data_IF_319361711038
#
_entry.id   IF_319361711038
#
_cell.length_a   1.000
_cell.length_b   1.000
_cell.length_c   1.000
_cell.angle_alpha   90.00
_cell.angle_beta   90.00
_cell.angle_gamma   90.00
#
_symmetry.space_group_name_H-M   'P 1'
#
loop_
_entity.id
_entity.type
_entity.pdbx_description
1 polymer ?
#
# COMPACT_ATOMS: atom_id res chain seq x y z
N UNK A 1 -20.36 0.72 11.88
CA UNK A 1 -19.08 1.49 11.34
C UNK A 1 -18.95 2.79 11.92
N UNK A 2 -17.89 3.17 12.81
CA UNK A 2 -17.88 4.53 12.97
C UNK A 2 -16.99 5.26 11.70
N UNK A 3 -17.57 6.18 11.39
CA UNK A 3 -17.18 7.07 10.00
C UNK A 3 -16.02 7.68 10.98
N UNK A 4 -14.01 7.33 10.57
CA UNK A 4 -13.46 8.09 11.27
C UNK A 4 -13.87 10.03 10.57
N UNK A 5 -13.81 10.69 11.78
CA UNK A 5 -13.61 11.91 11.68
C UNK A 5 -12.52 12.26 10.47
N UNK A 6 -12.64 12.07 9.24
CA UNK A 6 -11.79 12.28 8.39
C UNK A 6 -11.98 13.24 7.32
N UNK A 7 -11.49 14.40 7.36
CA UNK A 7 -11.46 15.73 6.73
C UNK A 7 -10.57 15.57 5.19
N UNK A 8 -9.14 15.53 5.66
CA UNK A 8 -8.67 15.13 4.34
C UNK A 8 -7.68 14.20 4.81
N UNK A 9 -8.04 12.76 4.13
CA UNK A 9 -7.91 11.34 4.71
C UNK A 9 -6.28 11.38 3.36
N UNK A 10 -5.45 10.77 4.44
CA UNK A 10 -4.27 10.52 3.44
C UNK A 10 -3.71 9.10 4.07
N UNK A 11 -3.08 8.30 2.96
CA UNK A 11 -2.76 6.94 3.30
C UNK A 11 -1.36 6.95 3.04
N UNK A 12 -0.63 6.21 3.73
CA UNK A 12 0.98 5.98 3.17
C UNK A 12 1.12 4.52 2.36
N UNK A 13 1.72 4.16 1.49
CA UNK A 13 2.21 3.55 0.94
C UNK A 13 3.34 3.31 0.67
N UNK A 14 4.24 2.23 0.48
CA UNK A 14 5.77 1.74 0.13
C UNK A 14 5.25 1.90 -1.92
N UNK A 15 6.99 2.00 -1.57
CA UNK A 15 7.03 1.78 -3.73
C UNK A 15 7.23 0.74 -3.71
N UNK A 16 6.55 0.09 -5.32
CA UNK A 16 6.10 0.91 -6.27
C UNK A 16 4.64 1.51 -6.25
N UNK A 17 3.96 0.93 -5.41
CA UNK A 17 2.92 1.42 -5.20
C UNK A 17 2.28 2.21 -5.40
N UNK A 18 2.50 3.05 -4.79
CA UNK A 18 1.98 4.90 -4.50
C UNK A 18 2.24 5.02 -5.82
N UNK A 19 3.69 5.04 -6.25
CA UNK A 19 3.40 6.09 -8.19
C UNK A 19 2.51 5.14 -8.93
N UNK A 20 2.35 3.55 -9.14
CA UNK A 20 1.67 2.86 -9.94
C UNK A 20 0.04 3.56 -9.67
N UNK A 21 -0.23 3.63 -8.68
CA UNK A 21 -1.67 4.06 -7.73
C UNK A 21 -2.02 5.24 -8.68
N UNK A 22 -1.21 6.36 -8.64
CA UNK A 22 -1.16 7.64 -8.86
C UNK A 22 -0.79 8.08 -10.55
N UNK A 23 -0.65 7.10 -11.06
CA UNK A 23 -0.15 6.80 -12.21
C UNK A 23 -1.48 6.45 -13.03
N UNK A 24 -2.71 5.81 -12.10
CA UNK A 24 -3.47 5.06 -12.76
C UNK A 24 -3.09 3.74 -13.14
N UNK A 25 -1.89 3.27 -12.89
CA UNK A 25 -1.41 1.71 -13.58
C UNK A 25 -2.26 0.55 -12.47
N UNK A 26 -2.05 1.03 -11.40
CA UNK A 26 -2.79 0.02 -10.15
C UNK A 26 -4.20 0.98 -10.20
N UNK A 27 -5.14 -0.16 -9.59
CA UNK A 27 -6.82 0.69 -9.70
C UNK A 27 -7.10 -0.16 -8.47
N UNK A 28 -6.70 -1.21 -8.03
CA UNK A 28 -7.16 -1.75 -6.02
C UNK A 28 -5.80 -1.71 -5.25
N UNK A 29 -6.21 -0.73 -4.33
CA UNK A 29 -5.38 -1.02 -3.28
C UNK A 29 -5.70 -2.21 -2.12
N UNK A 30 -4.59 -2.95 -1.53
CA UNK A 30 -4.54 -4.22 -0.86
C UNK A 30 -4.67 -3.93 0.44
N UNK A 31 -5.27 -4.41 1.27
CA UNK A 31 -5.36 -4.23 2.86
C UNK A 31 -5.82 -5.23 3.63
N UNK A 32 -5.10 -5.70 4.68
CA UNK A 32 -5.68 -6.57 5.63
C UNK A 32 -6.72 -5.93 6.46
N UNK A 33 -7.38 -4.72 6.19
CA UNK A 33 -8.68 -4.48 7.15
C UNK A 33 -9.72 -3.55 6.24
N UNK A 34 -10.75 -3.38 6.17
CA UNK A 34 -11.96 -2.71 5.01
C UNK A 34 -11.42 -1.07 5.10
N UNK A 35 -11.83 -0.44 3.68
CA UNK A 35 -11.44 0.80 3.62
C UNK A 35 -12.59 1.84 4.93
N UNK A 36 -12.03 2.65 5.52
CA UNK A 36 -12.35 3.48 6.67
C UNK A 36 -13.64 4.48 6.05
N UNK A 37 -13.31 4.42 4.61
CA UNK A 37 -13.68 6.12 3.86
C UNK A 37 -14.02 5.59 2.85
N UNK A 38 -14.93 6.33 1.98
CA UNK A 38 -15.07 6.99 0.38
C UNK A 38 -15.04 7.97 0.15
N UNK A 39 -15.01 8.19 -0.90
CA UNK A 39 -14.27 9.42 -1.57
C UNK A 39 -12.74 9.56 -1.65
N UNK A 40 -12.31 11.08 -1.38
CA UNK A 40 -10.81 11.33 -2.07
C UNK A 40 -10.22 10.83 -1.19
N UNK A 41 -8.57 10.04 -1.26
CA UNK A 41 -8.16 9.46 -0.77
C UNK A 41 -6.25 10.09 -0.94
N UNK A 42 -5.54 10.63 -0.34
CA UNK A 42 -4.24 11.44 -0.68
C UNK A 42 -3.47 10.35 -0.32
N UNK A 43 -2.58 9.66 -1.08
CA UNK A 43 -1.24 8.97 -1.34
C UNK A 43 0.37 9.64 -1.25
N UNK A 44 0.60 9.07 0.01
CA UNK A 44 2.18 9.89 0.31
C UNK A 44 2.84 8.42 0.35
N UNK A 45 3.98 8.63 -0.25
CA UNK A 45 5.14 7.37 -0.98
C UNK A 45 6.25 7.71 0.52
N UNK A 46 5.84 5.83 0.96
CA UNK A 46 6.90 5.52 2.15
C UNK A 46 8.38 6.27 2.12
N UNK A 47 8.92 6.48 3.28
CA UNK A 47 10.33 6.47 2.98
C UNK A 47 11.16 5.40 2.91
N UNK A 48 10.80 4.22 2.72
CA UNK A 48 11.83 2.87 2.64
C UNK A 48 12.25 2.83 0.67
N UNK A 49 13.20 2.89 0.43
CA UNK A 49 13.71 3.37 -0.89
C UNK A 49 13.09 1.72 -1.46
N UNK A 50 12.52 1.43 -2.70
CA UNK A 50 12.16 0.49 -3.03
C UNK A 50 13.05 -0.27 -4.05
N UNK A 51 13.14 -1.70 -3.26
CA UNK A 51 14.48 -2.63 -4.02
C UNK A 51 13.93 -2.78 -5.53
N UNK A 52 14.97 -2.82 -6.77
CA UNK A 52 15.05 -2.94 -7.63
C UNK A 52 14.24 -4.30 -8.28
N UNK A 53 14.21 -5.31 -7.49
CA UNK A 53 13.87 -6.74 -7.52
C UNK A 53 12.32 -6.24 -7.78
N UNK A 54 12.34 -5.55 -6.40
CA UNK A 54 10.53 -5.27 -6.25
C UNK A 54 10.01 -4.41 -6.88
N UNK A 55 10.61 -3.70 -7.66
CA UNK A 55 10.19 -2.72 -8.70
C UNK A 55 9.88 -3.85 -10.03
N UNK A 56 10.52 -4.67 -10.41
CA UNK A 56 10.27 -5.62 -11.78
C UNK A 56 9.56 -6.20 -11.60
N UNK A 57 9.43 -6.95 -10.42
CA UNK A 57 8.56 -7.76 -9.94
C UNK A 57 6.99 -7.36 -10.26
N UNK A 58 7.01 -5.73 -9.77
CA UNK A 58 5.83 -4.97 -10.10
C UNK A 58 5.47 -4.89 -11.48
N UNK A 59 6.61 -4.43 -11.98
CA UNK A 59 6.12 -3.98 -13.05
C UNK A 59 5.91 -5.06 -14.49
N UNK A 60 6.53 -6.21 -14.09
CA UNK A 60 6.01 -7.62 -14.98
C UNK A 60 4.72 -8.40 -14.70
N UNK A 61 4.24 -8.10 -13.32
CA UNK A 61 2.91 -8.33 -13.00
C UNK A 61 1.90 -7.05 -13.67
N UNK A 62 2.20 -6.20 -13.25
CA UNK A 62 1.02 -5.02 -14.62
C UNK A 62 1.29 -5.32 -16.23
N UNK A 63 2.21 -5.69 -16.33
CA UNK A 63 2.73 -5.90 -17.72
C UNK A 63 1.48 -7.05 -18.24
N UNK A 64 1.91 -7.91 -17.44
CA UNK A 64 1.31 -9.15 -17.84
C UNK A 64 -0.12 -9.23 -17.77
N UNK A 65 -0.89 -8.62 -16.78
CA UNK A 65 -2.70 -8.02 -16.29
C UNK A 65 -3.10 -7.31 -17.13
N UNK A 66 -2.11 -6.53 -17.70
CA UNK A 66 -2.90 -5.73 -18.46
C UNK A 66 -2.47 -6.45 -19.92
N UNK A 67 -1.64 -6.89 -20.48
CA UNK A 67 -1.37 -7.63 -21.72
C UNK A 67 -2.73 -8.67 -21.93
N UNK A 68 -3.22 -9.71 -20.48
CA UNK A 68 -4.42 -10.25 -20.72
C UNK A 68 -5.80 -9.45 -21.10
N UNK A 69 -5.68 -7.89 -20.99
CA UNK A 69 -6.65 -7.25 -21.33
C UNK A 69 -5.97 -6.39 -23.04
N UNK A 70 -5.38 -6.97 -23.83
CA UNK A 70 -4.94 -6.49 -24.66
C UNK A 70 -3.83 -5.39 -24.88
N UNK A 71 -3.69 -4.76 -23.58
CA UNK A 71 -2.86 -3.70 -23.88
C UNK A 71 -1.14 -3.99 -23.79
N UNK A 72 -0.46 -3.89 -24.30
CA UNK A 72 1.62 -4.23 -24.19
C UNK A 72 2.37 -3.59 -24.46
N UNK A 73 1.89 -2.10 -24.70
CA UNK A 73 2.62 -0.86 -24.84
C UNK A 73 2.21 -0.32 -23.24
N UNK A 74 2.97 -0.99 -22.13
CA UNK A 74 2.50 0.07 -20.76
C UNK A 74 3.66 0.74 -20.33
N UNK A 75 3.64 2.00 -20.21
CA UNK A 75 5.06 2.92 -19.60
C UNK A 75 4.63 2.84 -18.38
N UNK A 76 6.19 2.89 -18.19
CA UNK A 76 6.49 2.82 -15.91
C UNK A 76 6.83 4.27 -15.80
N UNK A 77 6.78 4.18 -14.84
CA UNK A 77 7.78 5.59 -14.32
C UNK A 77 8.62 5.59 -14.13
N UNK A 78 9.91 6.48 -14.93
CA UNK A 78 11.03 6.14 -14.74
C UNK A 78 11.77 6.39 -13.08
N UNK A 79 11.01 7.29 -12.20
CA UNK A 79 11.39 7.18 -10.97
C UNK A 79 10.04 7.22 -9.86
N UNK A 80 10.58 6.39 -8.97
CA UNK A 80 9.94 6.15 -7.44
C UNK A 80 9.91 6.95 -6.49
N UNK A 81 9.85 8.28 -6.10
CA UNK A 81 9.99 9.38 -5.25
C UNK A 81 9.33 8.51 -4.17
N UNK A 82 10.57 8.62 -2.36
CA UNK A 82 9.64 8.86 -0.76
C UNK A 82 9.71 9.54 -0.33
N UNK A 83 8.72 9.76 0.54
CA UNK A 83 8.85 10.30 1.42
C UNK A 83 8.32 11.92 1.28
N UNK A 84 7.61 11.37 0.18
CA UNK A 84 6.38 12.67 -0.73
C UNK A 84 4.59 12.34 -0.71
N UNK A 85 4.13 13.14 -0.52
CA UNK A 85 3.13 13.55 -1.31
C UNK A 85 2.84 13.65 -2.68
N UNK A 86 2.21 12.16 -3.35
CA UNK A 86 2.03 12.38 -4.94
C UNK A 86 1.31 12.83 -5.47
N UNK A 87 -0.08 13.13 -4.74
CA UNK A 87 -1.44 13.20 -5.73
C UNK A 87 -2.52 12.45 -4.82
N UNK A 88 -3.87 12.30 -5.24
CA UNK A 88 -4.80 11.21 -4.70
C UNK A 88 -5.83 10.78 -5.56
N UNK A 89 -6.42 9.62 -5.13
CA UNK A 89 -7.50 8.77 -5.88
C UNK A 89 -8.51 9.31 -5.37
N UNK A 90 -9.50 8.49 -5.62
CA UNK A 90 -11.38 8.76 -5.13
C UNK A 90 -11.56 7.07 -4.88
N UNK A 91 -11.52 6.91 -3.47
CA UNK A 91 -12.25 5.57 -3.05
C UNK A 91 -13.29 5.22 -3.35
N UNK A 92 -13.78 4.52 -4.27
CA UNK A 92 -15.73 4.76 -4.63
C UNK A 92 -15.66 3.50 -3.55
N UNK A 93 -14.84 2.31 -3.06
CA UNK A 93 -15.86 1.31 -2.78
C UNK A 93 -14.72 0.10 -1.69
N UNK A 94 -15.21 -0.94 -1.19
CA UNK A 94 -14.28 -1.91 -0.76
C UNK A 94 -14.91 -3.39 -0.48
N UNK A 95 -14.10 -4.27 -1.51
CA UNK A 95 -14.58 -5.49 -1.58
C UNK A 95 -13.43 -6.68 -1.19
N UNK A 96 -14.32 -7.77 -1.28
CA UNK A 96 -13.23 -8.84 -0.79
C UNK A 96 -12.53 -9.42 -2.17
N UNK A 97 -11.38 -9.97 -1.48
CA UNK A 97 -10.90 -10.73 -2.96
C UNK A 97 -11.51 -11.46 -3.74
N UNK A 98 -12.28 -12.49 -2.65
CA UNK A 98 -13.14 -13.00 -3.68
C UNK A 98 -13.96 -12.36 -4.32
N UNK A 99 -14.74 -11.72 -4.04
CA UNK A 99 -15.82 -10.75 -4.68
C UNK A 99 -15.38 -9.93 -5.95
N UNK A 100 -14.01 -9.48 -5.63
CA UNK A 100 -13.60 -9.07 -6.55
C UNK A 100 -12.81 -9.85 -7.68
N UNK A 101 -12.72 -10.90 -7.27
CA UNK A 101 -12.33 -11.95 -8.46
C UNK A 101 -13.52 -12.88 -9.30
N UNK A 102 -15.07 -12.79 -8.70
CA UNK A 102 -16.19 -13.21 -9.27
C UNK A 102 -16.75 -11.88 -9.99
N UNK A 103 -16.43 -10.59 -9.99
CA UNK A 103 -16.76 -9.63 -10.55
C UNK A 103 -16.77 -9.83 -12.00
N UNK A 104 -17.31 -10.17 -12.73
CA UNK A 104 -17.38 -10.22 -14.41
C UNK A 104 -17.42 -9.80 -15.27
N UNK A 105 -18.14 -8.21 -14.77
CA UNK A 105 -18.29 -7.13 -15.67
C UNK A 105 -17.14 -6.34 -15.47
N UNK A 106 -16.16 -6.48 -14.56
CA UNK A 106 -14.72 -6.09 -14.66
C UNK A 106 -13.77 -6.58 -15.75
N UNK A 107 -12.54 -5.75 -16.30
CA UNK A 107 -11.79 -6.60 -17.28
C UNK A 107 -10.78 -7.78 -16.32
N UNK A 108 -10.53 -9.13 -16.96
CA UNK A 108 -9.77 -9.76 -16.27
C UNK A 108 -8.75 -9.35 -15.67
N UNK A 109 -7.94 -7.87 -16.19
CA UNK A 109 -6.39 -7.68 -15.21
C UNK A 109 -6.94 -7.35 -14.25
N UNK A 110 -8.06 -6.13 -13.92
CA UNK A 110 -8.18 -5.46 -13.14
C UNK A 110 -8.90 -6.82 -11.34
N UNK A 111 -9.24 -7.50 -11.62
CA UNK A 111 -9.66 -8.99 -11.18
C UNK A 111 -8.51 -9.38 -10.52
N UNK A 112 -7.47 -9.65 -11.22
CA UNK A 112 -6.06 -10.56 -10.84
C UNK A 112 -5.10 -9.34 -9.96
N UNK A 113 -5.58 -7.85 -9.71
CA UNK A 113 -5.00 -6.98 -8.66
C UNK A 113 -5.25 -7.33 -7.53
N UNK A 114 -6.34 -8.03 -6.99
CA UNK A 114 -6.84 -8.58 -5.62
C UNK A 114 -5.81 -9.52 -4.83
N UNK A 115 -4.76 -8.94 -4.76
CA UNK A 115 -3.75 -9.66 -3.83
C UNK A 115 -3.74 -9.86 -2.49
N UNK A 116 -5.06 -8.89 -1.64
CA UNK A 116 -5.03 -9.50 -0.38
C UNK A 116 -6.39 -9.49 -0.27
N UNK A 117 -6.60 -9.46 1.57
CA UNK A 117 -8.22 -9.69 1.76
C UNK A 117 -9.08 -8.54 1.31
N UNK A 118 -8.83 -7.49 1.51
CA UNK A 118 -9.68 -6.24 1.38
C UNK A 118 -9.32 -5.72 0.37
N UNK A 119 -10.02 -5.27 -0.52
CA UNK A 119 -9.66 -4.43 -1.93
C UNK A 119 -10.50 -3.25 -1.89
N UNK A 120 -9.64 -1.69 -2.03
CA UNK A 120 -10.29 -1.30 -1.85
C UNK A 120 -10.09 -0.21 -3.51
N UNK A 121 -11.22 0.27 -4.16
CA UNK A 121 -11.27 0.05 -5.44
C UNK A 121 -11.11 1.65 -5.64
N UNK A 122 -10.05 2.24 -6.69
CA UNK A 122 -10.01 3.48 -6.54
C UNK A 122 -9.90 4.18 -8.19
N UNK A 123 -10.23 5.11 -8.09
CA UNK A 123 -10.71 5.38 -9.26
C UNK A 123 -10.13 7.23 -9.19
N UNK A 124 -10.09 7.72 -10.75
CA UNK A 124 -9.53 9.12 -10.81
C UNK A 124 -8.58 9.26 -10.43
N UNK A 125 -7.09 8.96 -10.56
CA UNK A 125 -6.08 9.19 -10.16
C UNK A 125 -5.71 11.15 -10.40
N UNK A 126 -5.54 11.47 -9.57
CA UNK A 126 -4.71 12.80 -9.84
C UNK A 126 -2.96 12.94 -9.39
N UNK A 127 -2.15 13.34 -9.70
CA UNK A 127 -0.77 13.72 -9.62
C UNK A 127 -0.60 15.16 -8.88
N UNK A 128 0.44 15.27 -8.12
CA UNK A 128 1.24 16.56 -7.90
C UNK A 128 1.45 16.73 -9.05
N UNK A 129 2.04 17.55 -9.65
CA UNK A 129 2.93 18.76 -10.39
C UNK A 129 4.22 18.60 -9.55
N UNK A 130 4.58 19.25 -8.21
CA UNK A 130 5.46 18.82 -7.22
C UNK A 130 5.06 18.10 -6.09
N UNK A 131 5.57 16.91 -6.41
CA UNK A 131 5.23 15.96 -4.85
C UNK A 131 5.73 17.04 -3.47
N UNK A 132 5.19 17.14 -3.10
CA UNK A 132 5.22 17.67 -1.57
C UNK A 132 6.33 16.96 -0.06
N UNK A 133 7.52 17.16 0.21
CA UNK A 133 8.25 16.53 1.09
C UNK A 133 7.58 16.48 2.36
N UNK A 134 7.03 15.23 2.80
CA UNK A 134 6.15 15.35 4.27
C UNK A 134 6.60 13.62 4.42
N UNK A 135 6.29 13.72 6.14
CA UNK A 135 6.29 12.53 6.95
C UNK A 135 4.61 11.83 6.77
N UNK A 136 5.08 10.53 6.36
CA UNK A 136 3.97 10.01 6.32
C UNK A 136 3.25 9.34 8.00
N UNK A 137 2.21 9.12 8.16
CA UNK A 137 1.55 8.61 9.06
C UNK A 137 0.80 7.36 9.09
N UNK A 138 0.45 6.62 10.05
CA UNK A 138 0.25 5.26 10.20
C UNK A 138 -1.44 5.22 10.08
N UNK A 139 -1.62 4.17 9.40
CA UNK A 139 -3.39 4.17 8.91
C UNK A 139 -3.64 5.12 7.74
N UNK A 140 -4.75 5.29 8.19
CA UNK A 140 -5.46 6.47 7.31
C UNK A 140 -5.46 8.02 8.40
N UNK A 141 -4.77 8.45 8.09
CA UNK A 141 -4.49 10.32 8.60
C UNK A 141 -4.93 11.08 8.00
N UNK A 142 -5.45 12.28 8.60
CA UNK A 142 -5.79 13.27 8.15
C UNK A 142 -4.71 14.47 7.30
N UNK A 143 -4.55 14.94 6.19
CA UNK A 143 -3.51 15.76 5.91
C UNK A 143 -3.41 17.10 6.86
N UNK A 144 -2.21 17.68 7.26
CA UNK A 144 -2.48 18.90 7.89
C UNK A 144 -2.94 20.21 6.85
N UNK A 145 -3.41 21.14 7.51
CA UNK A 145 -4.56 21.67 6.13
C UNK A 145 -3.70 22.67 5.47
N UNK A 146 -2.45 23.23 5.87
CA UNK A 146 -1.05 23.96 4.92
C UNK A 146 -1.15 23.08 4.10
N UNK A 147 -0.93 21.62 3.66
CA UNK A 147 0.14 20.51 3.06
C UNK A 147 -1.51 20.94 2.04
N UNK A 148 -2.40 20.61 2.58
CA UNK A 148 -3.74 20.18 1.89
C UNK A 148 -4.03 21.27 1.16
N UNK A 149 -4.16 23.02 1.43
CA UNK A 149 -4.32 23.53 0.68
C UNK A 149 -3.37 24.17 -0.43
N UNK A 150 -1.81 24.01 -0.14
CA UNK A 150 -1.34 23.64 -1.16
C UNK A 150 -1.37 23.08 -2.41
N UNK A 151 -1.99 21.40 -2.17
CA UNK A 151 -1.60 20.21 -2.18
C UNK A 151 -2.93 20.37 -3.68
N UNK A 152 -4.13 21.04 -3.60
CA UNK A 152 -5.22 21.01 -4.25
C UNK A 152 -5.15 21.65 -4.69
N UNK A 153 -4.36 22.74 -5.20
CA UNK A 153 -4.24 23.60 -6.28
C UNK A 153 -2.79 23.49 -7.31
N UNK A 154 -2.10 22.08 -6.70
CA UNK A 154 -0.87 21.19 -7.64
C UNK A 154 -1.73 20.18 -8.54
N UNK A 155 -2.61 19.64 -8.26
CA UNK A 155 -3.28 18.39 -8.95
C UNK A 155 -3.66 18.74 -10.35
N UNK A 156 -3.05 17.63 -11.07
CA UNK A 156 -3.55 17.35 -12.37
C UNK A 156 -4.27 16.15 -12.53
N UNK A 157 -5.35 15.93 -13.58
CA UNK A 157 -5.50 14.38 -13.48
C UNK A 157 -4.64 13.46 -14.59
N UNK A 158 -4.81 12.68 -13.84
CA UNK A 158 -3.99 11.69 -15.11
C UNK A 158 -4.89 10.74 -15.65
N UNK A 159 -4.67 10.38 -17.42
CA UNK A 159 -5.81 8.86 -17.97
C UNK A 159 -4.56 7.89 -17.60
N UNK A 160 -5.23 6.92 -16.88
CA UNK A 160 -5.31 5.59 -17.09
C UNK A 160 -4.53 4.94 -18.16
N UNK A 161 -4.05 3.95 -18.36
CA UNK A 161 -4.04 2.67 -19.77
C UNK A 161 -5.42 2.34 -20.34
N UNK A 162 -6.00 2.01 -18.71
CA UNK A 162 -7.32 1.05 -19.23
C UNK A 162 -8.57 2.36 -18.33
N UNK A 163 -9.19 3.10 -18.55
CA UNK A 163 -10.10 3.40 -17.84
C UNK A 163 -11.23 2.31 -17.32
N UNK A 164 -11.60 2.29 -15.69
CA UNK A 164 -12.18 1.05 -15.13
C UNK A 164 -12.95 2.40 -14.17
N UNK A 165 -14.43 2.16 -14.72
CA UNK A 165 -15.91 2.79 -13.94
C UNK A 165 -16.41 1.51 -12.78
N UNK A 166 -15.61 1.32 -11.70
CA UNK A 166 -16.50 0.32 -10.08
C UNK A 166 -17.89 0.56 -10.11
N UNK A 167 -18.91 0.71 -10.83
CA UNK A 167 -19.96 0.63 -10.54
C UNK A 167 -20.58 -0.42 -9.45
N UNK A 168 -19.87 -0.27 -8.69
CA UNK A 168 -21.02 -1.01 -7.16
C UNK A 168 -22.09 -1.75 -7.66
N UNK A 169 -22.29 -2.68 -7.49
CA UNK A 169 -23.91 -3.20 -7.85
C UNK A 169 -24.71 -2.58 -6.74
N UNK A 170 -25.58 -2.36 -7.63
CA UNK A 170 -26.51 -1.06 -6.41
C UNK A 170 -26.98 -1.60 -5.11
N UNK A 171 -26.71 -1.35 -3.88
CA UNK A 171 -27.30 -2.01 -2.88
C UNK A 171 -29.11 -2.26 -3.41
N UNK A 172 -29.09 -3.41 -3.46
CA UNK A 172 -30.95 -4.06 -3.88
C UNK A 172 -32.38 -2.96 -3.80
N UNK A 173 -32.46 -2.79 -4.88
CA UNK A 173 -33.99 -2.41 -4.89
C UNK A 173 -34.64 -3.19 -4.74
N UNK A 174 -35.61 -3.38 -3.27
CA UNK A 174 -36.07 -4.53 -3.00
C UNK A 174 -37.74 -5.26 -4.24
N UNK A 175 -37.47 -4.66 -4.86
CA UNK A 175 -39.08 -4.43 -6.38
C UNK A 175 -38.17 -4.60 -7.16
N UNK A 176 -36.61 -5.14 -7.47
CA UNK A 176 -36.85 -5.21 -8.58
C UNK A 176 -36.46 -7.26 -9.03
N UNK A 177 -36.70 -7.19 -10.08
CA UNK A 177 -37.91 -8.97 -10.62
C UNK A 177 -36.52 -9.32 -11.36
N UNK A 178 -34.84 -8.76 -11.33
CA UNK A 178 -33.76 -9.37 -12.00
C UNK A 178 -32.20 -9.36 -10.68
N UNK A 179 -32.44 -11.17 -10.28
CA UNK A 179 -31.40 -10.80 -9.49
C UNK A 179 -30.01 -10.44 -10.38
N UNK A 180 -29.32 -9.66 -10.22
CA UNK A 180 -27.92 -8.99 -10.38
C UNK A 180 -27.35 -9.60 -9.09
N UNK A 181 -26.73 -11.06 -9.17
CA UNK A 181 -25.75 -11.39 -7.98
C UNK A 181 -24.54 -11.59 -8.21
N UNK A 182 -23.80 -11.10 -7.68
CA UNK A 182 -22.32 -11.79 -7.67
C UNK A 182 -22.68 -12.91 -6.67
N UNK A 183 -23.32 -13.83 -7.18
CA UNK A 183 -23.69 -15.37 -6.39
C UNK A 183 -22.36 -15.70 -5.10
N UNK A 184 -23.05 -15.92 -4.10
CA UNK A 184 -22.05 -16.93 -3.73
C UNK A 184 -22.05 -18.19 -4.13
N UNK A 185 -20.86 -18.91 -4.71
CA UNK A 185 -20.69 -20.10 -5.32
C UNK A 185 -22.00 -20.86 -4.73
N UNK A 186 -22.84 -21.47 -5.76
CA UNK A 186 -23.40 -22.73 -5.49
C UNK A 186 -22.76 -23.98 -5.41
N UNK A 187 -22.09 -24.30 -4.27
CA UNK A 187 -21.38 -25.73 -4.94
C UNK A 187 -22.11 -26.43 -5.08
N UNK A 188 -22.11 -26.88 -6.21
CA UNK A 188 -22.44 -28.32 -7.24
C UNK A 188 -21.10 -28.51 -7.44
N UNK A 189 -21.21 -29.71 -6.66
CA UNK A 189 -19.94 -31.14 -6.77
C UNK A 189 -19.96 -31.83 -8.37
N UNK A 190 -19.52 -31.08 -8.90
CA UNK A 190 -19.37 -32.01 -10.26
C UNK A 190 -17.75 -31.56 -10.75
N UNK A 191 -16.97 -32.93 -10.71
CA UNK A 191 -15.92 -32.85 -10.69
C UNK A 191 -15.01 -32.69 -12.65
N UNK A 192 -14.94 -31.14 -12.39
CA UNK A 192 -14.05 -31.19 -14.00
C UNK A 192 -13.16 -29.78 -13.54
N UNK A 193 -11.65 -30.28 -13.35
CA UNK A 193 -10.67 -30.46 -13.69
C UNK A 193 -10.38 -29.27 -15.06
N UNK A 194 -10.75 -28.15 -14.80
CA UNK A 194 -10.35 -27.11 -16.44
C UNK A 194 -9.64 -26.24 -15.25
N UNK A 195 -8.82 -26.29 -14.86
CA UNK A 195 -7.93 -24.95 -14.77
C UNK A 195 -7.86 -23.98 -16.10
N UNK A 196 -8.49 -23.07 -16.22
CA UNK A 196 -7.95 -22.08 -17.07
C UNK A 196 -6.31 -22.00 -17.52
N UNK A 197 -6.26 -22.95 -19.18
CA UNK A 197 -4.64 -22.66 -18.90
C UNK A 197 -4.04 -20.80 -19.42
N UNK A 198 -3.80 -20.46 -17.89
CA UNK A 198 -3.21 -19.65 -18.10
C UNK A 198 -1.60 -19.38 -18.36
N UNK A 199 -1.08 -18.26 -19.16
CA UNK A 199 0.43 -18.35 -19.41
C UNK A 199 1.09 -18.64 -18.34
N UNK A 200 2.15 -19.61 -18.16
CA UNK A 200 3.13 -19.63 -17.53
C UNK A 200 4.35 -17.93 -16.91
N UNK A 201 3.99 -17.51 -17.94
CA UNK A 201 4.42 -15.78 -17.75
C UNK A 201 3.32 -15.20 -16.08
N UNK A 202 2.26 -15.15 -16.82
CA UNK A 202 1.26 -14.54 -15.81
C UNK A 202 1.27 -15.18 -14.79
N UNK A 203 1.43 -16.47 -14.34
CA UNK A 203 1.56 -17.53 -13.20
C UNK A 203 2.67 -17.00 -12.24
N UNK A 204 3.72 -16.85 -12.78
CA UNK A 204 4.98 -16.60 -12.87
C UNK A 204 4.83 -14.94 -12.03
N UNK A 205 4.04 -13.98 -12.60
CA UNK A 205 3.90 -12.92 -12.49
C UNK A 205 3.49 -12.66 -11.00
N UNK A 206 2.24 -13.17 -11.14
CA UNK A 206 1.05 -13.19 -10.12
C UNK A 206 1.68 -13.73 -8.39
N UNK A 207 2.88 -14.63 -8.92
CA UNK A 207 3.71 -15.22 -7.71
C UNK A 207 4.58 -14.03 -7.34
N UNK A 208 5.20 -13.66 -7.91
CA UNK A 208 6.57 -12.39 -7.91
C UNK A 208 5.93 -11.01 -7.03
N UNK A 209 4.51 -11.06 -7.77
CA UNK A 209 3.68 -9.82 -7.14
C UNK A 209 3.55 -9.91 -5.43
N UNK A 210 2.56 -11.52 -5.08
CA UNK A 210 2.79 -11.62 -3.94
C UNK A 210 3.41 -11.47 -3.10
N UNK A 211 4.76 -12.37 -3.36
CA UNK A 211 5.48 -12.38 -2.69
C UNK A 211 6.59 -10.79 -2.01
N UNK A 212 6.48 -10.10 -3.12
CA UNK A 212 6.51 -8.72 -3.14
C UNK A 212 5.64 -7.99 -2.06
N UNK A 213 4.27 -7.67 -2.29
CA UNK A 213 3.16 -7.35 -1.33
C UNK A 213 3.59 -7.74 -0.18
N UNK A 214 3.90 -9.67 0.62
CA UNK A 214 4.01 -9.87 1.64
C UNK A 214 5.38 -9.15 2.45
N UNK A 215 5.92 -8.94 1.92
CA UNK A 215 7.41 -8.58 2.35
C UNK A 215 7.33 -7.32 3.56
N UNK A 216 6.31 -6.75 3.67
CA UNK A 216 6.11 -6.03 4.81
C UNK A 216 5.02 -6.37 5.65
N UNK A 217 4.41 -6.94 5.46
CA UNK A 217 3.48 -7.80 6.21
C UNK A 217 4.62 -8.66 7.43
N UNK A 218 3.91 -7.85 8.89
CA UNK A 218 4.45 -8.64 9.93
C UNK A 218 4.13 -9.73 10.34
N UNK A 219 4.99 -10.80 10.73
CA UNK A 219 4.56 -11.84 11.04
C UNK A 219 3.85 -11.79 12.29
N UNK A 220 2.12 -12.60 11.76
CA UNK A 220 1.31 -12.65 12.82
C UNK A 220 1.92 -13.67 13.96
N UNK A 221 1.87 -13.34 15.12
CA UNK A 221 2.07 -14.46 15.96
C UNK A 221 0.91 -15.50 15.66
N UNK A 222 1.22 -16.83 15.47
CA UNK A 222 0.27 -17.86 15.27
C UNK A 222 -0.47 -17.74 17.06
N UNK A 223 -1.72 -17.12 16.70
CA UNK A 223 -2.26 -18.17 17.84
C UNK A 223 -2.77 -19.59 17.64
N UNK A 224 -1.64 -20.35 18.41
CA UNK A 224 -1.98 -21.47 18.89
C UNK A 224 -3.20 -22.29 19.60
N UNK A 225 -4.54 -22.30 18.96
CA UNK A 225 -5.39 -23.00 19.54
C UNK A 225 -4.70 -23.93 20.46
N UNK A 226 -5.16 -24.47 22.02
CA UNK A 226 -4.46 -24.82 22.91
C UNK A 226 -5.49 -26.40 22.57
N UNK A 227 -4.58 -27.37 21.79
CA UNK A 227 -5.35 -28.51 21.27
C UNK A 227 -5.64 -29.62 22.95
N UNK A 228 -6.53 -29.53 22.98
CA UNK A 228 -6.75 -30.81 24.80
C UNK A 228 -6.21 -31.93 24.15
N UNK A 229 -4.77 -32.36 24.98
CA UNK A 229 -4.83 -33.94 24.99
C UNK A 229 -3.98 -34.12 26.40
N UNK A 230 -4.86 -35.02 27.10
CA UNK A 230 -4.51 -35.69 28.48
C UNK A 230 -3.22 -36.62 28.21
N UNK A 231 -2.43 -36.66 29.65
CA UNK A 231 -1.59 -37.45 29.89
C UNK A 231 -0.80 -37.46 31.07
N UNK A 232 -0.55 -38.25 31.26
CA UNK A 232 -0.29 -38.74 33.26
C UNK A 232 1.31 -38.49 33.76
N UNK A 233 1.58 -38.01 34.63
CA UNK A 233 3.07 -38.11 35.87
C UNK A 233 4.55 -38.29 35.50
N UNK A 234 4.29 -37.76 36.66
CA UNK A 234 5.97 -38.30 37.45
C UNK A 234 7.29 -36.70 36.84
N UNK A 235 7.34 -35.84 37.43
CA UNK A 235 7.89 -35.70 39.45
C UNK A 235 8.82 -35.79 39.32
N UNK A 236 10.19 -34.93 39.42
CA UNK A 236 11.41 -34.97 40.55
C UNK A 236 11.39 -33.70 40.79
N UNK A 237 12.02 -33.43 41.84
CA UNK A 237 12.30 -32.13 42.85
C UNK A 237 13.86 -31.59 42.43
N UNK A 238 14.42 -30.71 42.94
CA UNK A 238 15.31 -30.14 43.11
C UNK A 238 16.45 -29.88 42.10
N UNK A 239 17.37 -28.39 42.15
CA UNK A 239 17.74 -27.72 43.46
C UNK A 239 18.15 -26.33 42.89
N UNK A 240 18.57 -25.81 43.97
CA UNK A 240 18.73 -24.10 43.43
C UNK A 240 20.37 -24.17 43.42
N UNK A 241 20.96 -22.86 42.63
CA UNK A 241 21.75 -22.27 43.06
C UNK A 241 21.74 -21.50 42.23
N UNK A 242 22.03 -19.83 43.21
CA UNK A 242 21.88 -18.39 42.99
C UNK A 242 23.15 -18.17 42.78
N UNK A 243 23.65 -17.74 41.83
CA UNK A 243 24.97 -16.72 41.52
C UNK A 243 25.01 -15.30 40.99
N UNK A 244 24.93 -14.13 42.55
CA UNK A 244 24.97 -12.98 42.41
C UNK A 244 27.07 -12.39 42.46
N UNK A 245 26.19 -11.36 42.00
CA UNK A 245 27.54 -10.63 42.08
C UNK A 245 28.30 -9.62 40.95
N UNK A 246 28.99 -9.04 40.69
CA UNK A 246 28.80 -7.37 41.14
C UNK A 246 28.99 -6.10 39.95
N UNK A 247 28.31 -5.20 40.52
CA UNK A 247 29.06 -4.02 39.43
C UNK A 247 29.94 -3.13 40.30
N UNK A 248 31.01 -2.74 39.59
CA UNK A 248 32.01 -1.64 39.93
C UNK A 248 31.20 -0.04 40.01
N UNK A 249 30.69 0.58 40.90
CA UNK A 249 30.53 1.63 41.21
C UNK A 249 32.02 2.78 40.70
N UNK A 250 31.54 3.43 40.24
CA UNK A 250 33.25 4.76 39.69
C UNK A 250 32.25 6.02 39.69
N UNK A 251 32.38 6.70 40.56
CA UNK A 251 32.17 8.06 41.06
C UNK A 251 33.19 9.08 40.10
N UNK A 252 33.20 10.10 39.85
CA UNK A 252 33.90 11.57 39.98
C UNK A 252 33.34 12.63 39.04
N UNK A 253 33.34 13.93 38.72
CA UNK A 253 32.72 15.08 39.70
C UNK A 253 32.44 15.82 38.72
N UNK A 254 31.41 16.56 39.37
CA UNK A 254 30.94 18.46 39.14
C UNK A 254 31.24 19.27 38.42
N UNK A 255 30.71 19.26 37.39
CA UNK A 255 30.09 20.94 37.05
C UNK A 255 31.45 21.44 36.66
N UNK A 256 31.56 22.11 35.39
CA UNK A 256 31.50 24.02 34.80
C UNK A 256 31.56 23.62 33.49
N UNK A 257 30.64 24.86 33.61
CA UNK A 257 30.15 25.64 31.99
C UNK A 257 31.21 25.77 30.99
N UNK A 258 30.57 25.88 29.60
CA UNK A 258 31.45 26.58 28.76
C UNK A 258 30.71 26.02 27.00
N UNK A 259 29.99 27.12 27.09
CA UNK A 259 29.25 27.12 25.26
C UNK A 259 30.40 27.96 24.59
N UNK A 260 30.11 26.94 23.19
CA UNK A 260 30.99 27.63 22.45
C UNK A 260 30.50 28.21 21.42
N UNK A 261 30.44 29.31 21.30
CA UNK A 261 29.84 30.31 20.16
C UNK A 261 29.72 29.89 18.80
N UNK A 262 29.04 29.86 18.16
CA UNK A 262 28.51 29.94 16.59
C UNK A 262 29.93 30.50 15.76
N UNK A 263 30.01 29.97 15.21
CA UNK A 263 31.13 31.03 14.22
C UNK A 263 30.38 31.17 12.52
N UNK A 264 30.35 31.95 12.43
CA UNK A 264 30.33 33.20 11.31
C UNK A 264 30.43 32.13 10.16
N UNK A 265 29.31 31.67 9.17
CA UNK A 265 29.49 31.96 7.91
C UNK A 265 29.73 33.15 7.05
N UNK A 266 30.78 33.29 6.37
CA UNK A 266 30.95 34.23 5.25
C UNK A 266 30.24 33.89 3.83
N UNK A 267 29.77 34.74 3.25
CA UNK A 267 29.09 34.73 1.86
C UNK A 267 30.54 35.30 1.14
N UNK A 268 29.90 33.93 0.21
CA UNK A 268 30.81 33.94 -1.26
C UNK A 268 30.50 34.91 -2.13
N UNK A 269 31.29 35.97 -2.80
CA UNK A 269 30.89 36.77 -3.63
C UNK A 269 30.87 36.18 -5.07
N UNK A 270 29.98 36.79 -5.51
CA UNK A 270 29.14 36.41 -7.15
C UNK A 270 30.31 37.27 -8.11
N UNK A 271 31.24 36.72 -8.70
CA UNK A 271 31.82 37.42 -10.07
C UNK A 271 31.11 37.03 -11.38
N UNK A 272 30.80 38.58 -11.39
CA UNK A 272 30.64 39.01 -12.92
C UNK A 272 31.54 39.05 -14.03
N UNK A 273 31.09 37.85 -14.91
CA UNK A 273 32.14 37.62 -15.75
C UNK A 273 31.27 38.59 -17.18
N UNK A 274 32.23 39.06 -17.78
CA UNK A 274 31.84 40.17 -18.83
C UNK A 274 31.58 39.48 -19.90
N UNK A 275 30.95 40.36 -20.79
CA UNK A 275 30.49 40.03 -22.37
C UNK A 275 31.82 40.75 -23.18
N UNK A 276 32.47 40.00 -24.29
CA UNK A 276 32.80 41.31 -25.15
C UNK A 276 32.55 40.67 -26.38
N UNK A 277 32.22 40.81 -27.36
CA UNK A 277 32.05 41.02 -28.55
C UNK A 277 32.23 40.24 -29.69
#
# INVERSE_FOLDING_TARGET
MSRGNYTNPCLTMHQPWASLLIQGIKRIEGRSWPSPITGRLWIHAAGKVPDPETIKAMEDFYREIYAVNGITDLQFPEHYPVSRLLGCVEVVGCVTREELGNWEELPEGVRLEGLTDFCWLCEKPQKLIIPFEMRGGRGVYNLERKVYEGAVRGLTPVTPPLPVEFRLPILRNPSSLKPGSLAPPSFNSSSSDQKPNMPESLVSAIAGARAAATQFSKPQPSFQTPSKNSGLIAGAQAAATQFSKPQPSFQTPSKNSGFPTIKEWRPVSCGTGNKSK
#
